data_IF_382786041444
#
_entry.id   IF_382786041444
#
_cell.length_a   1.000
_cell.length_b   1.000
_cell.length_c   1.000
_cell.angle_alpha   90.00
_cell.angle_beta   90.00
_cell.angle_gamma   90.00
#
_symmetry.space_group_name_H-M   'P 1'
#
loop_
_entity.id
_entity.type
_entity.pdbx_description
1 polymer ?
#
# COMPACT_ATOMS: atom_id res chain seq x y z
N UNK A 1 -7.08 3.35 2.06
CA UNK A 1 -6.48 4.60 1.58
C UNK A 1 -6.98 5.83 1.87
N UNK A 2 -8.03 5.99 1.62
CA UNK A 2 -8.35 7.62 1.97
C UNK A 2 -8.13 8.31 3.49
N UNK A 3 -8.60 7.10 4.45
CA UNK A 3 -8.38 7.17 6.06
C UNK A 3 -7.18 6.78 6.71
N UNK A 4 -6.13 5.71 5.56
CA UNK A 4 -5.07 5.35 6.05
C UNK A 4 -4.07 6.81 6.25
N UNK A 5 -3.04 6.56 6.92
CA UNK A 5 -1.72 7.47 7.43
C UNK A 5 -0.81 6.35 7.64
N UNK A 6 0.58 7.13 7.64
CA UNK A 6 1.75 6.50 7.86
C UNK A 6 1.94 4.98 8.49
N UNK A 7 2.11 4.00 7.93
CA UNK A 7 2.17 2.65 8.85
C UNK A 7 1.11 2.14 9.69
N UNK A 8 -0.14 3.17 8.72
CA UNK A 8 -1.02 2.73 10.25
C UNK A 8 -2.46 2.12 9.32
N UNK A 9 -2.88 0.98 8.83
CA UNK A 9 -3.78 0.11 8.69
C UNK A 9 -5.23 0.79 9.37
N UNK A 10 -5.76 1.33 8.96
CA UNK A 10 -7.33 1.22 9.29
C UNK A 10 -8.52 0.62 8.59
N UNK A 11 -8.03 -0.23 7.23
CA UNK A 11 -9.35 -0.92 6.57
C UNK A 11 -9.38 -2.08 7.62
N UNK A 12 -8.25 -3.08 7.74
CA UNK A 12 -8.49 -4.09 8.23
C UNK A 12 -8.96 -4.35 9.82
N UNK A 13 -10.13 -5.19 10.12
CA UNK A 13 -10.66 -5.55 11.17
C UNK A 13 -10.44 -6.18 12.20
N UNK A 14 -10.03 -6.08 13.44
CA UNK A 14 -9.00 -7.25 14.51
C UNK A 14 -9.87 -8.48 14.09
N UNK A 15 -11.03 -9.01 13.77
CA UNK A 15 -11.48 -10.44 13.47
C UNK A 15 -11.24 -10.69 11.94
N UNK A 16 -10.42 -9.90 11.15
CA UNK A 16 -10.38 -10.55 9.73
C UNK A 16 -11.43 -10.66 8.79
N UNK A 17 -12.58 -9.64 9.35
CA UNK A 17 -14.04 -9.91 8.74
C UNK A 17 -13.86 -9.35 7.34
N UNK A 18 -13.17 -8.33 6.98
CA UNK A 18 -12.91 -7.58 5.93
C UNK A 18 -11.79 -7.90 4.65
N UNK A 19 -11.02 -8.91 5.59
CA UNK A 19 -9.46 -9.42 4.71
C UNK A 19 -10.53 -9.92 3.13
N UNK A 20 -11.06 -10.66 3.02
CA UNK A 20 -12.04 -11.41 2.02
C UNK A 20 -11.89 -10.40 0.88
N UNK A 21 -12.09 -9.37 0.81
CA UNK A 21 -12.05 -7.88 -0.08
C UNK A 21 -10.71 -7.56 -0.79
N UNK A 22 -10.19 -6.97 0.57
CA UNK A 22 -8.72 -6.65 0.29
C UNK A 22 -7.92 -7.16 1.37
N UNK A 23 -7.20 -8.55 1.20
CA UNK A 23 -6.17 -9.16 1.89
C UNK A 23 -5.34 -8.56 2.03
N UNK A 24 -4.47 -8.24 3.80
CA UNK A 24 -3.33 -7.13 3.78
C UNK A 24 -2.51 -8.43 2.99
N UNK A 25 -1.51 -7.63 2.06
CA UNK A 25 0.14 -7.62 1.49
C UNK A 25 0.64 -8.26 1.90
N UNK A 26 1.07 -9.66 2.41
CA UNK A 26 1.95 -10.39 3.14
C UNK A 26 3.25 -10.59 2.20
N UNK A 27 3.90 -9.79 1.79
CA UNK A 27 5.06 -10.18 0.79
C UNK A 27 6.10 -9.42 1.57
N UNK A 28 7.68 -10.38 1.40
CA UNK A 28 8.96 -10.21 2.09
C UNK A 28 9.10 -9.04 0.89
N UNK A 29 10.05 -7.92 1.61
CA UNK A 29 10.49 -6.77 0.86
C UNK A 29 11.29 -7.30 0.13
N UNK A 30 12.46 -8.13 0.28
CA UNK A 30 13.05 -8.83 -0.84
C UNK A 30 12.39 -9.69 -2.22
N UNK A 31 11.66 -9.34 -1.90
CA UNK A 31 10.55 -9.75 -2.95
C UNK A 31 9.99 -8.51 -4.36
N UNK A 32 10.53 -7.35 -3.71
CA UNK A 32 9.95 -6.44 -4.67
C UNK A 32 10.59 -5.85 -5.74
N UNK A 33 10.31 -5.85 -7.04
CA UNK A 33 11.21 -4.80 -7.97
C UNK A 33 12.22 -3.95 -7.85
N UNK A 34 13.50 -4.92 -8.79
CA UNK A 34 14.49 -3.55 -8.31
C UNK A 34 14.45 -1.99 -8.51
N UNK A 35 13.18 -1.75 -9.73
CA UNK A 35 13.21 -0.82 -9.89
C UNK A 35 13.01 0.67 -8.86
N UNK A 36 12.23 -0.43 -8.03
CA UNK A 36 11.85 0.46 -6.70
C UNK A 36 12.93 0.44 -5.61
N UNK A 37 13.03 1.62 -4.57
CA UNK A 37 14.30 1.59 -3.66
C UNK A 37 14.02 1.15 -3.14
N UNK A 38 14.50 0.31 -2.20
CA UNK A 38 13.92 -0.73 -1.25
C UNK A 38 13.77 -0.25 0.38
N UNK A 39 14.33 1.31 0.50
CA UNK A 39 14.14 2.04 1.77
C UNK A 39 12.64 2.55 1.73
N UNK A 40 11.55 2.43 0.52
CA UNK A 40 10.70 3.35 1.06
C UNK A 40 9.66 1.89 1.09
N UNK A 41 10.02 0.68 1.23
CA UNK A 41 9.15 -0.30 1.63
C UNK A 41 9.84 -1.22 3.42
N UNK A 42 8.35 -1.06 3.87
CA UNK A 42 8.63 -1.79 5.30
C UNK A 42 7.34 -2.63 5.70
N UNK A 43 7.67 -3.22 7.00
CA UNK A 43 6.66 -3.81 7.22
C UNK A 43 5.98 -3.32 8.52
N UNK A 44 4.71 -3.77 8.82
CA UNK A 44 3.98 -3.56 9.75
C UNK A 44 2.87 -4.89 10.54
N UNK A 45 3.29 -4.58 11.65
CA UNK A 45 2.17 -6.22 12.30
C UNK A 45 0.55 -5.59 12.25
N UNK A 46 0.10 -6.37 11.86
CA UNK A 46 -1.70 -5.82 11.83
C UNK A 46 -2.48 -7.09 11.72
N UNK A 47 -2.47 -7.33 13.34
CA UNK A 47 -3.71 -8.45 13.97
C UNK A 47 -2.64 -9.78 13.51
N UNK A 48 -1.52 -9.95 13.85
CA UNK A 48 -0.70 -11.03 13.51
C UNK A 48 -0.46 -11.25 12.26
N UNK A 49 -0.36 -10.55 11.13
CA UNK A 49 -0.08 -10.39 10.18
C UNK A 49 1.11 -9.33 9.31
N UNK A 50 2.12 -9.92 9.12
CA UNK A 50 3.32 -8.74 8.15
C UNK A 50 2.57 -8.40 6.86
N UNK A 51 1.88 -7.06 7.31
CA UNK A 51 1.91 -6.37 6.26
C UNK A 51 2.14 -5.90 5.41
N UNK A 52 2.82 -5.47 4.19
CA UNK A 52 4.54 -4.62 3.45
C UNK A 52 3.61 -3.26 3.20
N UNK A 53 4.26 -2.10 3.56
CA UNK A 53 4.11 -0.99 3.15
C UNK A 53 5.09 -0.30 2.12
N UNK A 54 4.78 0.69 1.54
CA UNK A 54 5.49 1.32 0.71
C UNK A 54 5.19 2.87 0.78
N UNK A 55 6.53 3.58 1.27
CA UNK A 55 6.05 4.99 1.69
C UNK A 55 5.35 5.12 2.77
N UNK A 56 5.20 4.68 3.67
CA UNK A 56 4.12 4.13 4.99
C UNK A 56 2.90 3.90 4.53
N UNK A 57 2.62 3.64 3.14
CA UNK A 57 1.19 3.41 2.63
C UNK A 57 0.62 1.89 3.07
N UNK A 58 0.19 1.26 3.58
CA UNK A 58 -0.20 -0.11 3.77
C UNK A 58 -0.73 -1.03 2.53
N UNK A 59 -0.19 -1.68 2.04
CA UNK A 59 -0.45 -2.08 0.88
C UNK A 59 -1.46 -3.58 0.90
N UNK A 60 -2.26 -3.94 0.15
CA UNK A 60 -3.33 -4.65 -0.04
C UNK A 60 -3.50 -5.43 -1.49
N UNK A 61 -3.33 -6.96 -1.59
CA UNK A 61 -4.24 -7.22 -2.71
C UNK A 61 -5.48 -7.69 -2.91
N UNK A 62 -6.22 -7.26 -4.06
CA UNK A 62 -7.32 -7.24 -4.77
C UNK A 62 -8.17 -8.96 -4.66
N UNK A 63 -8.79 -9.19 -4.12
CA UNK A 63 -8.83 -10.70 -3.60
C UNK A 63 -9.37 -11.28 -4.81
N UNK A 64 -10.08 -10.17 -6.18
CA UNK A 64 -10.57 -11.08 -7.18
C UNK A 64 -9.39 -10.50 -8.12
N UNK A 65 -8.19 -9.86 -8.09
CA UNK A 65 -7.28 -9.97 -9.01
C UNK A 65 -6.27 -11.21 -9.28
N UNK A 66 -7.37 -12.34 -10.33
CA UNK A 66 -6.47 -13.39 -10.21
C UNK A 66 -5.43 -13.80 -10.86
N UNK A 67 -5.12 -12.88 -11.55
CA UNK A 67 -4.00 -13.06 -12.72
C UNK A 67 -3.06 -11.98 -12.13
N UNK A 68 -1.56 -11.94 -12.55
CA UNK A 68 -0.66 -11.13 -12.27
C UNK A 68 -0.30 -10.02 -13.49
N UNK A 69 -0.64 -8.55 -13.24
CA UNK A 69 -1.51 -7.42 -14.11
C UNK A 69 -2.49 -6.91 -13.78
N UNK A 70 -3.71 -7.92 -13.40
CA UNK A 70 -4.81 -7.55 -13.56
C UNK A 70 -5.16 -6.34 -11.88
N UNK A 71 -5.81 -5.52 -12.32
CA UNK A 71 -5.91 -4.10 -11.52
C UNK A 71 -7.30 -3.91 -11.22
N UNK A 72 -8.46 -4.65 -11.26
CA UNK A 72 -9.93 -4.43 -11.12
C UNK A 72 -10.15 -4.09 -9.66
N UNK A 73 -9.50 -4.46 -8.59
CA UNK A 73 -9.21 -3.40 -7.20
C UNK A 73 -9.77 -1.52 -7.80
N UNK A 74 -8.53 -0.83 -8.59
CA UNK A 74 -9.20 0.35 -8.48
C UNK A 74 -10.33 0.98 -8.77
N UNK A 75 -11.04 0.19 -9.34
CA UNK A 75 -12.47 0.39 -9.50
C UNK A 75 -13.95 -0.37 -8.75
N UNK A 76 -13.15 -0.54 -7.62
CA UNK A 76 -13.79 -1.46 -6.62
C UNK A 76 -14.03 -0.72 -5.26
N UNK A 77 -15.05 -0.62 -4.42
CA UNK A 77 -15.92 -0.41 -4.96
C UNK A 77 -16.64 0.70 -5.66
N UNK A 78 -15.73 1.52 -5.65
CA UNK A 78 -15.60 2.84 -6.90
C UNK A 78 -14.30 3.12 -7.29
N UNK A 79 -14.02 3.77 -8.39
CA UNK A 79 -12.71 4.82 -8.70
C UNK A 79 -12.14 5.39 -7.60
N UNK A 80 -11.03 5.09 -7.62
CA UNK A 80 -10.09 6.28 -6.50
C UNK A 80 -9.97 5.74 -4.96
N UNK A 81 -10.86 4.82 -4.35
CA UNK A 81 -10.40 4.53 -3.06
C UNK A 81 -9.26 3.91 -2.98
N UNK A 82 -8.97 2.97 -4.11
CA UNK A 82 -7.62 1.87 -3.63
C UNK A 82 -6.58 2.11 -4.75
N UNK A 83 -5.81 2.60 -5.19
CA UNK A 83 -4.54 3.29 -6.34
C UNK A 83 -3.59 2.50 -6.09
N UNK A 84 -3.37 2.00 -7.18
CA UNK A 84 -1.99 0.93 -7.99
C UNK A 84 -0.53 2.17 -7.53
N UNK A 85 -0.34 1.70 -6.54
CA UNK A 85 1.25 2.20 -6.08
C UNK A 85 2.61 2.36 -6.77
N UNK A 86 2.91 3.13 -7.17
CA UNK A 86 3.96 3.09 -8.63
C UNK A 86 5.46 4.36 -8.14
N UNK A 87 5.68 4.64 -9.23
CA UNK A 87 7.01 5.53 -8.38
C UNK A 87 6.82 6.71 -7.95
N UNK A 88 5.67 7.30 -8.64
CA UNK A 88 5.44 8.77 -8.63
C UNK A 88 4.46 8.97 -7.37
N UNK A 89 3.82 7.41 -6.83
CA UNK A 89 2.89 7.32 -5.59
C UNK A 89 3.43 8.52 -4.19
N UNK A 90 3.40 9.94 -3.65
CA UNK A 90 3.43 10.21 -2.76
C UNK A 90 3.60 9.29 -1.77
N UNK A 91 4.38 10.27 -0.96
CA UNK A 91 4.47 9.19 0.89
C UNK A 91 2.98 9.36 1.38
N UNK A 92 2.98 8.61 2.30
CA UNK A 92 1.86 8.72 3.25
C UNK A 92 1.64 9.95 4.22
N UNK A 93 0.63 10.43 4.23
CA UNK A 93 0.51 12.06 5.20
C UNK A 93 1.23 11.08 7.07
N UNK A 94 1.88 11.75 6.96
CA UNK A 94 2.85 11.75 8.60
C UNK A 94 4.18 10.46 8.15
N UNK A 95 4.78 10.51 7.22
CA UNK A 95 5.73 9.38 6.82
C UNK A 95 6.74 10.23 6.86
N UNK A 96 8.00 9.84 7.67
CA UNK A 96 9.48 10.61 7.71
C UNK A 96 10.35 9.44 7.24
N UNK A 97 9.73 8.57 6.79
CA UNK A 97 10.96 7.83 6.38
C UNK A 97 11.49 8.16 4.79
N UNK A 98 12.78 7.92 4.35
CA UNK A 98 13.64 9.14 3.50
C UNK A 98 12.94 9.63 2.87
N UNK A 99 12.88 11.40 3.14
CA UNK A 99 12.48 12.27 2.59
C UNK A 99 13.58 12.44 1.27
N UNK A 100 13.42 11.79 0.07
CA UNK A 100 14.17 12.50 -0.88
C UNK A 100 12.67 13.44 -1.63
N UNK A 101 13.59 14.77 -1.34
CA UNK A 101 12.67 15.93 -1.62
C UNK A 101 12.63 16.31 -3.46
N UNK A 102 11.35 15.80 -3.80
CA UNK A 102 11.26 16.15 -5.02
C UNK A 102 10.52 17.77 -4.90
N UNK A 103 10.28 18.75 -4.35
CA UNK A 103 9.83 20.22 -4.47
C UNK A 103 9.89 20.14 -5.83
N UNK A 104 9.31 20.35 -6.87
CA UNK A 104 9.20 20.38 -8.36
C UNK A 104 7.81 21.28 -8.38
N UNK A 105 7.59 22.83 -8.13
CA UNK A 105 7.04 23.84 -7.87
C UNK A 105 7.07 24.11 -9.19
N UNK A 106 5.50 24.77 -10.01
CA UNK A 106 5.12 24.92 -11.22
C UNK A 106 6.13 26.01 -11.80
N UNK A 107 5.74 25.19 -13.48
CA UNK A 107 5.32 26.55 -14.32
C UNK A 107 4.81 26.03 -15.29
#
# INVERSE_FOLDING_TARGET
FTKDSANTNRFTAPDLSNNGVWPVAEITPGKVPSSFNAADFDQIDVYGKKQLTYKGWPLYYFGQDMKRGDTKGVSFPKPGVWPVVNLSTPAAPGYSGSSNNGSGSGY
#
